data_IF_182986079838
#
_entry.id   IF_182986079838
#
_cell.length_a   1.000
_cell.length_b   1.000
_cell.length_c   1.000
_cell.angle_alpha   90.00
_cell.angle_beta   90.00
_cell.angle_gamma   90.00
#
_symmetry.space_group_name_H-M   'P 1'
#
loop_
_entity.id
_entity.type
_entity.pdbx_description
1 polymer ?
#
# COMPACT_ATOMS: atom_id res chain seq x y z
N UNK A 1 -7.06 16.56 -0.51
CA UNK A 1 -7.41 14.84 -1.63
C UNK A 1 -7.15 14.14 -0.42
N UNK A 2 -8.00 13.52 -0.23
CA UNK A 2 -8.13 12.08 1.18
C UNK A 2 -8.05 11.02 0.39
N UNK A 3 -7.22 10.13 1.37
CA UNK A 3 -6.69 9.00 1.01
C UNK A 3 -7.76 7.90 1.85
N UNK A 4 -7.81 7.26 0.52
CA UNK A 4 -9.40 6.11 0.82
C UNK A 4 -8.83 4.87 1.51
N UNK A 5 -8.96 3.81 2.04
CA UNK A 5 -9.04 2.81 2.39
C UNK A 5 -8.99 1.89 1.27
N UNK A 6 -7.63 1.03 0.50
CA UNK A 6 -7.92 0.07 -0.31
C UNK A 6 -8.49 -1.49 0.27
N UNK A 7 -8.09 -1.28 1.35
CA UNK A 7 -8.96 -2.62 2.45
C UNK A 7 -9.32 -2.10 3.77
N UNK A 8 -9.41 -2.96 4.83
CA UNK A 8 -9.91 -2.23 5.75
C UNK A 8 -8.69 -2.16 6.39
N UNK A 9 -7.28 -2.78 5.93
CA UNK A 9 -6.00 -2.01 6.96
C UNK A 9 -4.78 -1.94 6.28
N UNK A 10 -5.59 -1.88 4.88
CA UNK A 10 -4.45 -0.74 3.95
C UNK A 10 -4.74 0.56 3.29
N UNK A 11 -4.59 1.47 4.08
CA UNK A 11 -4.49 3.09 3.61
C UNK A 11 -3.51 2.69 2.10
N UNK A 12 -4.15 3.35 1.12
CA UNK A 12 -3.54 3.66 0.07
C UNK A 12 -3.81 4.84 -1.08
N UNK A 13 -3.97 4.15 -2.12
CA UNK A 13 -4.88 5.16 -3.69
C UNK A 13 -5.05 3.90 -4.17
N UNK A 14 -6.10 3.93 -5.29
CA UNK A 14 -6.43 3.49 -6.38
C UNK A 14 -6.27 4.29 -7.24
N UNK A 15 -5.83 3.85 -8.21
CA UNK A 15 -5.89 4.48 -9.82
C UNK A 15 -6.20 4.16 -11.23
N UNK A 16 -7.20 4.10 -11.90
CA UNK A 16 -7.54 4.12 -12.75
C UNK A 16 -6.47 4.67 -14.21
N UNK A 17 -6.25 3.64 -14.88
CA UNK A 17 -5.38 4.28 -15.62
C UNK A 17 -5.76 4.22 -17.86
N UNK A 18 -5.06 4.27 -18.42
CA UNK A 18 -5.20 4.22 -19.87
C UNK A 18 -6.63 4.51 -20.52
N UNK A 19 -7.50 5.44 -19.68
CA UNK A 19 -8.95 5.60 -19.94
C UNK A 19 -10.07 4.46 -19.18
N UNK A 20 -9.34 4.30 -18.28
CA UNK A 20 -9.95 2.77 -17.16
C UNK A 20 -9.65 1.68 -18.07
N UNK A 21 -8.75 1.80 -18.59
CA UNK A 21 -8.64 0.33 -19.18
C UNK A 21 -7.87 -0.68 -18.29
N UNK A 22 -7.11 -0.03 -17.63
CA UNK A 22 -6.07 -0.57 -16.40
C UNK A 22 -6.19 -0.02 -15.25
N UNK A 23 -5.68 -0.48 -14.16
CA UNK A 23 -5.85 -0.15 -12.58
C UNK A 23 -4.70 -0.08 -12.06
N UNK A 24 -4.31 0.21 -11.04
CA UNK A 24 -3.15 0.61 -10.14
C UNK A 24 -3.62 0.32 -8.67
N UNK A 25 -2.56 0.01 -7.66
CA UNK A 25 -3.07 0.25 -6.43
C UNK A 25 -1.41 0.38 -5.62
N UNK A 26 -1.65 1.81 -5.18
CA UNK A 26 0.10 1.77 -4.29
C UNK A 26 -0.50 2.45 -2.76
N UNK A 27 0.37 1.72 -1.93
CA UNK A 27 1.29 1.78 -0.98
C UNK A 27 2.38 2.00 -0.54
N UNK A 28 2.62 2.94 1.01
CA UNK A 28 3.82 2.83 1.56
C UNK A 28 3.29 1.38 2.90
N UNK A 29 4.20 0.46 3.11
CA UNK A 29 4.27 -0.03 4.62
C UNK A 29 5.52 -0.37 5.12
N UNK A 30 5.15 0.17 6.08
CA UNK A 30 6.43 -0.01 7.72
C UNK A 30 5.60 -1.12 8.61
N UNK A 31 6.54 -1.49 9.65
CA UNK A 31 5.76 -2.64 10.51
C UNK A 31 4.81 -1.74 11.48
N UNK A 32 3.33 -2.54 11.33
CA UNK A 32 2.07 -2.00 12.05
C UNK A 32 1.67 -0.75 11.25
N UNK A 33 2.28 -0.07 10.44
CA UNK A 33 1.87 1.42 9.47
C UNK A 33 1.61 1.09 8.17
N UNK A 34 0.35 1.47 7.60
CA UNK A 34 0.51 2.20 6.34
C UNK A 34 -0.04 3.33 5.91
N UNK A 35 0.22 3.69 4.95
CA UNK A 35 -0.16 5.06 4.24
C UNK A 35 0.27 5.48 2.68
N UNK A 36 -0.42 6.29 2.26
CA UNK A 36 -0.35 7.08 0.86
C UNK A 36 0.34 8.16 0.89
N UNK A 37 0.68 8.51 2.22
CA UNK A 37 0.71 10.07 2.51
C UNK A 37 2.32 10.24 2.37
N UNK A 38 3.14 10.71 1.09
CA UNK A 38 4.53 10.73 1.63
C UNK A 38 5.20 11.75 2.01
N UNK A 39 4.66 12.38 3.02
CA UNK A 39 4.67 13.64 4.24
C UNK A 39 5.07 12.83 5.53
N UNK A 40 3.80 11.57 5.73
CA UNK A 40 4.11 10.55 6.73
C UNK A 40 6.15 10.00 7.11
N UNK A 41 6.85 9.60 5.84
CA UNK A 41 7.95 9.33 5.60
C UNK A 41 8.79 10.31 6.35
N UNK A 42 8.92 11.80 5.74
CA UNK A 42 9.53 12.58 6.02
C UNK A 42 9.29 12.87 7.45
N UNK A 43 8.43 12.94 7.93
CA UNK A 43 7.81 12.99 9.78
C UNK A 43 8.71 12.08 10.62
N UNK A 44 8.88 10.61 9.73
CA UNK A 44 9.44 9.90 10.60
C UNK A 44 10.67 9.54 10.44
N UNK A 45 11.44 10.79 9.46
CA UNK A 45 13.07 10.73 9.70
C UNK A 45 13.36 11.74 10.30
N UNK A 46 12.57 12.68 10.13
CA UNK A 46 12.48 13.97 11.55
C UNK A 46 12.40 12.99 13.11
N UNK A 47 11.81 12.51 13.42
CA UNK A 47 11.77 11.70 14.69
C UNK A 47 12.37 10.86 15.32
N UNK A 48 13.56 10.68 14.36
CA UNK A 48 13.93 9.39 14.68
C UNK A 48 13.38 7.87 14.80
N UNK A 49 12.36 8.14 14.31
CA UNK A 49 11.57 6.40 14.05
C UNK A 49 12.00 5.79 13.28
N UNK A 50 12.98 5.11 13.22
CA UNK A 50 13.64 4.79 11.87
C UNK A 50 12.38 3.34 11.34
N UNK A 51 11.79 3.62 10.67
CA UNK A 51 10.71 3.02 9.58
C UNK A 51 11.17 2.44 8.98
N UNK A 52 11.72 0.99 8.30
CA UNK A 52 12.24 1.09 6.52
C UNK A 52 10.45 0.90 5.94
N UNK A 53 10.32 2.15 5.11
CA UNK A 53 9.48 1.78 4.39
C UNK A 53 9.30 1.68 3.15
N UNK A 54 8.49 0.40 2.27
CA UNK A 54 8.60 -0.19 1.42
C UNK A 54 7.10 0.04 0.91
N UNK A 55 7.51 1.03 -0.67
CA UNK A 55 6.76 0.86 -1.53
C UNK A 55 6.02 -0.01 -2.44
N UNK A 56 4.74 -0.49 -2.11
CA UNK A 56 4.40 -1.79 -2.91
C UNK A 56 3.19 -0.91 -3.96
N UNK A 57 3.59 -1.48 -5.18
CA UNK A 57 2.95 -0.40 -6.19
C UNK A 57 2.32 -2.42 -6.92
N UNK A 58 1.20 -2.07 -7.74
CA UNK A 58 0.34 -3.03 -8.20
C UNK A 58 -0.47 -2.86 -9.56
N UNK A 59 -0.24 -3.50 -10.37
CA UNK A 59 -0.43 -3.10 -11.51
C UNK A 59 -1.32 -4.16 -11.84
N UNK A 60 -2.76 -3.42 -12.22
CA UNK A 60 -3.64 -4.83 -12.88
C UNK A 60 -3.77 -4.12 -14.45
N UNK A 61 -3.14 -5.31 -15.46
CA UNK A 61 -3.57 -5.33 -16.76
C UNK A 61 -5.16 -4.94 -17.40
N UNK A 62 -6.41 -5.36 -16.26
CA UNK A 62 -7.40 -5.02 -16.57
C UNK A 62 -7.83 -3.83 -15.94
N UNK A 63 -8.64 -3.66 -16.25
CA UNK A 63 -9.95 -2.69 -15.14
C UNK A 63 -10.74 -3.29 -14.24
N UNK A 64 -10.16 -3.01 -12.89
CA UNK A 64 -10.88 -3.64 -11.53
C UNK A 64 -11.34 -2.44 -10.92
N UNK A 65 -12.45 -2.67 -10.19
CA UNK A 65 -12.59 -2.05 -8.98
C UNK A 65 -12.10 -2.07 -7.16
N UNK A 66 -11.78 -1.41 -6.68
CA UNK A 66 -11.27 -1.50 -5.46
C UNK A 66 -12.09 -2.49 -4.40
N UNK A 67 -13.43 -2.39 -4.36
CA UNK A 67 -14.05 -3.01 -3.60
C UNK A 67 -14.31 -4.59 -4.29
N UNK A 68 -13.82 -4.76 -5.32
CA UNK A 68 -13.28 -6.56 -6.04
C UNK A 68 -13.12 -7.60 -4.74
N UNK A 69 -13.90 -8.23 -4.40
CA UNK A 69 -13.44 -9.61 -3.59
C UNK A 69 -11.75 -10.38 -3.79
N UNK A 70 -11.61 -10.17 -4.70
CA UNK A 70 -10.57 -10.52 -5.43
C UNK A 70 -9.39 -9.85 -5.39
N UNK A 71 -9.20 -8.73 -5.19
CA UNK A 71 -8.81 -7.25 -5.32
C UNK A 71 -8.46 -7.36 -4.28
N UNK A 72 -9.58 -7.16 -3.43
CA UNK A 72 -9.47 -7.01 -1.54
C UNK A 72 -8.23 -7.99 -1.11
N UNK A 73 -9.05 -9.54 -1.25
CA UNK A 73 -8.33 -10.67 -1.19
C UNK A 73 -6.41 -10.56 -1.02
N UNK A 74 -6.29 -10.28 -2.74
CA UNK A 74 -4.85 -9.88 -3.14
C UNK A 74 -3.64 -8.96 -2.31
N UNK A 75 -4.79 -7.88 -2.34
CA UNK A 75 -4.20 -6.81 -1.54
C UNK A 75 -3.72 -7.08 -0.37
N UNK A 76 -4.76 -7.55 0.77
CA UNK A 76 -4.86 -8.06 2.34
C UNK A 76 -3.10 -9.41 2.26
N UNK A 77 -3.39 -9.95 1.41
CA UNK A 77 -2.64 -10.96 1.16
C UNK A 77 -1.01 -10.52 0.66
N UNK A 78 -0.77 -9.54 -0.13
CA UNK A 78 0.39 -8.72 -0.08
C UNK A 78 0.80 -8.38 1.35
N UNK A 79 -0.26 -7.03 1.71
CA UNK A 79 0.30 -6.86 3.21
C UNK A 79 0.60 -7.55 4.28
N UNK A 80 0.08 -8.53 3.92
CA UNK A 80 0.64 -9.54 5.23
C UNK A 80 1.80 -10.44 5.09
N UNK A 81 2.49 -10.28 3.77
CA UNK A 81 3.33 -11.19 3.28
C UNK A 81 4.35 -10.16 3.08
N UNK A 82 4.50 -8.96 3.22
CA UNK A 82 5.33 -7.66 3.13
C UNK A 82 5.80 -7.93 4.63
N UNK A 83 4.62 -8.30 5.90
CA UNK A 83 4.81 -7.70 7.14
C UNK A 83 5.73 -8.72 8.17
N UNK A 84 5.67 -10.07 7.36
CA UNK A 84 6.36 -11.31 7.85
C UNK A 84 8.01 -10.71 7.09
N UNK A 85 8.16 -10.95 5.89
CA UNK A 85 8.96 -10.79 5.25
C UNK A 85 9.73 -9.34 6.39
N UNK A 86 9.56 -8.25 6.43
CA UNK A 86 9.92 -7.13 7.63
C UNK A 86 10.19 -7.56 8.77
N UNK A 87 9.71 -8.87 9.14
CA UNK A 87 9.99 -8.94 10.46
C UNK A 87 11.42 -9.95 10.56
N UNK A 88 11.77 -10.97 9.10
CA UNK A 88 12.70 -11.29 9.32
C UNK A 88 14.35 -11.00 9.17
N UNK A 89 14.37 -9.17 9.27
CA UNK A 89 15.69 -8.90 8.82
C UNK A 89 15.71 -7.75 9.72
N UNK A 90 16.33 -8.22 11.28
CA UNK A 90 17.48 -7.16 12.02
C UNK A 90 18.21 -6.70 11.38
N UNK A 91 18.34 -5.56 11.60
CA UNK A 91 19.69 -4.88 10.80
C UNK A 91 20.50 -4.59 12.26
#
# INVERSE_FOLDING_TARGET
MISQPLTSDVIGRWLSLNQGQQSAAYWFQAPGQTTDAFIHRIWSEVTRQESTWTLVSVLFDQSHKPDEPAVQELLALMHQQLATQDSSHPI
#
